data_IF_539498024180
#
_entry.id   IF_539498024180
#
_cell.length_a   1.000
_cell.length_b   1.000
_cell.length_c   1.000
_cell.angle_alpha   90.00
_cell.angle_beta   90.00
_cell.angle_gamma   90.00
#
_symmetry.space_group_name_H-M   'P 1'
#
loop_
_entity.id
_entity.type
_entity.pdbx_description
1 polymer ?
#
# COMPACT_ATOMS: atom_id res chain seq x y z
N UNK A 1 -2.58 -2.66 20.97
CA UNK A 1 -2.41 -1.70 19.73
C UNK A 1 -1.27 -0.86 19.19
N UNK A 2 -0.35 -2.06 18.62
CA UNK A 2 1.27 -0.70 18.49
C UNK A 2 0.45 0.92 18.04
N UNK A 3 1.35 1.83 18.23
CA UNK A 3 0.37 3.12 17.58
C UNK A 3 0.83 3.24 16.02
N UNK A 4 1.74 2.61 15.53
CA UNK A 4 2.03 2.36 14.25
C UNK A 4 0.39 1.81 13.12
N UNK A 5 -0.60 1.00 14.50
CA UNK A 5 -1.96 0.40 13.28
C UNK A 5 -2.91 2.17 13.61
N UNK A 6 -2.62 2.76 14.36
CA UNK A 6 -3.15 3.86 14.19
C UNK A 6 -2.94 4.90 12.75
N UNK A 7 -1.51 4.64 12.40
CA UNK A 7 -0.55 5.56 10.90
C UNK A 7 -2.01 5.54 10.29
N UNK A 8 -2.60 6.81 10.00
CA UNK A 8 -3.24 7.11 8.64
C UNK A 8 -2.45 6.04 6.91
N UNK A 9 -1.44 5.87 7.20
CA UNK A 9 -1.07 5.28 5.87
C UNK A 9 -1.13 3.83 5.97
N UNK A 10 -0.91 3.29 6.82
CA UNK A 10 -0.93 1.37 7.40
C UNK A 10 -2.89 1.27 7.41
N UNK A 11 -3.45 2.48 7.93
CA UNK A 11 -4.89 2.11 7.46
C UNK A 11 -5.59 2.06 6.04
N UNK A 12 -4.94 3.23 5.52
CA UNK A 12 -5.45 3.37 4.08
C UNK A 12 -5.18 1.96 3.25
N UNK A 13 -4.16 1.30 3.80
CA UNK A 13 -3.35 0.09 2.95
C UNK A 13 -4.05 -0.56 3.58
N UNK A 14 -4.66 -1.45 4.65
CA UNK A 14 -5.16 -2.34 5.09
C UNK A 14 -7.04 -2.43 4.92
N UNK A 15 -7.30 -0.89 4.82
CA UNK A 15 -8.74 -0.97 4.10
C UNK A 15 -8.67 -1.59 2.28
N UNK A 16 -7.57 -1.09 1.84
CA UNK A 16 -7.45 -1.64 0.43
C UNK A 16 -7.33 -3.13 0.01
N UNK A 17 -6.38 -3.68 1.34
CA UNK A 17 -6.32 -5.04 1.40
C UNK A 17 -7.55 -5.98 1.90
N UNK A 18 -7.87 -5.51 2.96
CA UNK A 18 -8.59 -6.44 3.69
C UNK A 18 -10.18 -6.47 3.33
N UNK A 19 -10.47 -4.83 3.32
CA UNK A 19 -11.72 -4.50 3.52
C UNK A 19 -12.55 -4.05 2.25
N UNK A 20 -11.86 -3.13 1.19
CA UNK A 20 -12.40 -2.89 0.17
C UNK A 20 -12.92 -4.54 -0.39
N UNK A 21 -14.39 -3.63 -1.47
CA UNK A 21 -14.87 -4.66 -2.32
C UNK A 21 -14.07 -4.93 -3.29
N UNK A 22 -14.55 -6.06 -4.44
CA UNK A 22 -13.77 -5.83 -5.78
C UNK A 22 -14.32 -4.51 -6.41
N UNK A 23 -16.04 -4.43 -6.45
CA UNK A 23 -16.37 -3.17 -7.17
C UNK A 23 -15.37 -1.78 -7.14
N UNK A 24 -15.76 -1.24 -5.36
CA UNK A 24 -14.98 -0.51 -5.11
C UNK A 24 -13.38 -0.67 -5.84
N UNK A 25 -12.95 -1.60 -5.64
CA UNK A 25 -11.56 -1.73 -6.30
C UNK A 25 -11.25 -1.26 -7.75
N UNK A 26 -12.36 -1.88 -8.85
CA UNK A 26 -12.56 -1.97 -9.83
C UNK A 26 -12.84 -0.31 -10.53
N UNK A 27 -14.25 -0.22 -9.80
CA UNK A 27 -14.28 1.99 -9.88
C UNK A 27 -12.82 2.84 -9.22
N UNK A 28 -12.56 1.94 -8.68
CA UNK A 28 -10.99 3.33 -8.13
C UNK A 28 -10.15 3.01 -8.87
N UNK A 29 -9.84 1.99 -9.88
CA UNK A 29 -8.62 1.35 -10.52
C UNK A 29 -7.57 2.10 -10.83
N UNK A 30 -8.08 3.92 -11.43
CA UNK A 30 -6.90 4.62 -12.01
C UNK A 30 -6.48 5.24 -11.20
N UNK A 31 -7.12 5.58 -10.00
CA UNK A 31 -6.55 5.84 -8.54
C UNK A 31 -5.33 5.32 -7.64
N UNK A 32 -6.26 3.82 -7.56
CA UNK A 32 -5.07 3.16 -7.03
C UNK A 32 -3.72 2.73 -7.99
N UNK A 33 -3.85 1.97 -9.55
CA UNK A 33 -2.97 2.23 -10.16
C UNK A 33 -2.19 3.10 -10.65
N UNK A 34 -2.23 4.55 -10.92
CA UNK A 34 -1.49 5.29 -11.18
C UNK A 34 -1.34 6.36 -9.81
N UNK A 35 -2.28 6.76 -9.01
CA UNK A 35 -1.82 7.53 -7.72
C UNK A 35 -0.94 6.55 -6.50
N UNK A 36 -2.18 5.95 -6.11
CA UNK A 36 -1.65 5.06 -4.41
C UNK A 36 -0.19 4.41 -5.06
N UNK A 37 -0.51 3.54 -5.92
CA UNK A 37 0.73 2.79 -6.09
C UNK A 37 1.83 3.63 -6.35
N UNK A 38 2.10 4.54 -7.32
CA UNK A 38 3.05 5.26 -7.09
C UNK A 38 3.85 6.05 -6.02
N UNK A 39 2.47 6.48 -5.31
CA UNK A 39 2.97 7.41 -3.86
C UNK A 39 3.90 6.25 -2.86
N UNK A 40 3.18 4.71 -2.71
CA UNK A 40 3.03 4.37 -1.63
C UNK A 40 4.97 3.18 -2.08
N UNK A 41 5.12 3.08 -3.87
CA UNK A 41 6.36 2.48 -3.92
C UNK A 41 7.41 3.93 -3.38
N UNK A 42 6.88 5.25 -3.85
CA UNK A 42 8.12 6.39 -3.88
C UNK A 42 8.56 6.34 -1.96
N UNK A 43 7.18 6.34 -1.26
CA UNK A 43 7.54 6.08 0.60
C UNK A 43 8.40 4.85 0.53
N UNK A 44 7.98 3.47 0.35
CA UNK A 44 8.64 2.67 0.86
C UNK A 44 10.18 2.64 0.31
N UNK A 45 10.41 3.63 -1.12
CA UNK A 45 11.79 3.71 -0.76
C UNK A 45 12.35 4.87 -0.45
N UNK A 46 11.64 5.75 0.03
CA UNK A 46 12.08 6.63 1.09
C UNK A 46 12.44 5.98 1.94
N UNK A 47 11.80 5.27 3.09
CA UNK A 47 11.97 4.47 4.20
C UNK A 47 13.87 3.74 4.20
N UNK A 48 13.48 3.04 3.31
CA UNK A 48 15.07 2.05 2.52
C UNK A 48 16.04 2.75 2.32
N UNK A 49 16.12 4.01 2.16
CA UNK A 49 17.23 5.26 2.00
C UNK A 49 17.69 5.43 3.29
N UNK A 50 16.95 5.53 4.44
CA UNK A 50 17.07 5.96 5.73
C UNK A 50 18.59 4.94 6.22
N UNK A 51 19.31 6.33 6.42
CA UNK A 51 20.66 5.15 7.62
C UNK A 51 20.34 4.78 8.96
N UNK A 52 19.36 5.06 9.42
CA UNK A 52 18.91 4.35 10.95
C UNK A 52 17.17 4.23 10.39
N UNK A 53 16.73 3.07 10.81
CA UNK A 53 15.26 3.06 11.09
C UNK A 53 14.61 1.96 12.15
N UNK A 54 13.81 3.01 12.60
CA UNK A 54 13.17 2.55 13.93
C UNK A 54 12.03 0.70 13.18
N UNK A 55 11.74 0.56 14.40
CA UNK A 55 10.82 -0.62 14.39
C UNK A 55 9.57 -0.33 14.03
N UNK A 56 8.94 1.17 14.21
CA UNK A 56 7.78 1.49 13.89
C UNK A 56 7.81 1.90 11.83
N UNK A 57 9.06 2.54 12.21
CA UNK A 57 9.50 2.49 10.32
C UNK A 57 9.76 1.20 9.28
N UNK A 58 10.05 0.73 9.77
CA UNK A 58 9.96 -1.40 9.40
C UNK A 58 8.45 -1.47 9.25
N UNK A 59 7.59 -1.49 10.34
CA UNK A 59 6.30 -1.86 10.01
C UNK A 59 5.71 -0.98 8.91
N UNK A 60 5.74 0.33 9.06
CA UNK A 60 5.94 0.83 8.04
C UNK A 60 5.87 0.51 6.88
N UNK A 61 7.23 0.58 6.31
CA UNK A 61 7.86 -0.18 5.20
C UNK A 61 6.96 -1.47 4.68
N UNK A 62 6.85 -2.35 6.00
CA UNK A 62 6.49 -3.64 5.58
C UNK A 62 5.17 -3.32 5.11
N UNK A 63 4.30 -2.15 5.15
CA UNK A 63 3.03 -1.84 5.14
C UNK A 63 1.82 -1.37 3.97
N UNK A 64 3.91 -0.68 3.15
CA UNK A 64 3.96 -0.49 2.10
C UNK A 64 4.14 -1.39 0.98
N UNK A 65 5.20 -1.94 1.38
CA UNK A 65 5.29 -3.39 0.55
C UNK A 65 4.42 -4.50 -0.02
N UNK A 66 3.11 -4.79 1.31
CA UNK A 66 2.10 -5.19 1.26
C UNK A 66 1.02 -4.83 0.26
N UNK A 67 0.91 -3.30 0.54
CA UNK A 67 -0.12 -2.77 -0.64
C UNK A 67 0.10 -2.61 -1.99
N UNK A 68 1.86 -2.56 -1.95
CA UNK A 68 2.20 -2.49 -3.85
C UNK A 68 2.09 -3.91 -4.19
N UNK A 69 2.52 -4.55 -3.31
CA UNK A 69 1.90 -6.29 -4.16
C UNK A 69 1.06 -6.64 -3.91
N UNK A 70 -0.35 -6.64 -3.09
CA UNK A 70 -1.85 -6.66 -3.67
C UNK A 70 -2.35 -5.42 -4.67
N UNK A 71 -1.72 -4.81 -5.04
CA UNK A 71 -2.81 -3.86 -6.22
C UNK A 71 -1.19 -4.18 -7.22
N UNK A 72 -0.53 -4.24 -7.65
CA UNK A 72 0.01 -4.82 -8.38
C UNK A 72 0.11 -6.44 -9.17
N UNK A 73 -0.77 -7.32 -8.25
CA UNK A 73 -1.34 -8.19 -8.70
C UNK A 73 -2.42 -8.22 -9.15
N UNK A 74 -3.20 -7.26 -8.44
CA UNK A 74 -4.87 -7.50 -8.56
C UNK A 74 -4.56 -6.32 -9.62
N UNK A 75 -4.33 -5.22 -10.54
CA UNK A 75 -4.13 -4.92 -11.60
C UNK A 75 -3.53 -5.90 -12.82
N UNK A 76 -2.46 -6.16 -13.00
CA UNK A 76 -1.81 -7.36 -13.17
C UNK A 76 -3.18 -8.44 -14.07
N UNK A 77 -3.94 -8.87 -13.02
CA UNK A 77 -4.71 -10.06 -13.78
C UNK A 77 -5.80 -9.71 -14.08
N UNK A 78 -5.96 -8.04 -14.43
CA UNK A 78 -7.53 -7.15 -15.04
C UNK A 78 -7.04 -7.17 -16.45
N UNK A 79 -5.52 -6.61 -16.64
CA UNK A 79 -5.28 -6.52 -17.88
C UNK A 79 -5.13 -8.03 -18.85
N UNK A 80 -5.24 -8.92 -18.76
CA UNK A 80 -5.31 -10.64 -19.27
C UNK A 80 -6.97 -10.79 -19.67
N UNK A 81 -8.10 -10.14 -19.18
CA UNK A 81 -9.16 -10.22 -19.81
C UNK A 81 -9.86 -9.47 -20.78
#
# INVERSE_FOLDING_TARGET
MTEIAQCPAVKQINFYILEASPELLVDRRVYLEVVLLKIWRSRLETIRSWNCVSDEDRILAEAYQRGIDFLTKTFRLVTLD
#
